data_IF_733019233863
#
_entry.id   IF_733019233863
#
_cell.length_a   1.000
_cell.length_b   1.000
_cell.length_c   1.000
_cell.angle_alpha   90.00
_cell.angle_beta   90.00
_cell.angle_gamma   90.00
#
_symmetry.space_group_name_H-M   'P 1'
#
loop_
_entity.id
_entity.type
_entity.pdbx_description
1 polymer ?
#
# COMPACT_ATOMS: atom_id res chain seq x y z
N UNK A 1 48.70 -17.22 -16.15
CA UNK A 1 47.83 -17.84 -16.26
C UNK A 1 46.47 -17.75 -15.45
N UNK A 2 46.35 -19.25 -14.57
CA UNK A 2 45.98 -19.66 -13.89
C UNK A 2 45.07 -18.26 -12.92
N UNK A 3 45.79 -17.66 -12.51
CA UNK A 3 45.53 -16.40 -11.04
C UNK A 3 44.88 -15.31 -12.09
N UNK A 4 45.37 -15.18 -13.56
CA UNK A 4 44.38 -14.00 -14.36
C UNK A 4 43.25 -14.22 -14.65
N UNK A 5 43.24 -15.53 -14.84
CA UNK A 5 41.86 -16.22 -15.55
C UNK A 5 40.52 -16.28 -14.12
N UNK A 6 41.25 -16.53 -12.98
CA UNK A 6 40.64 -16.17 -11.58
C UNK A 6 39.74 -15.15 -11.79
N UNK A 7 41.14 -13.92 -11.40
CA UNK A 7 40.82 -12.43 -11.37
C UNK A 7 39.66 -12.38 -12.31
N UNK A 8 40.05 -12.24 -14.19
CA UNK A 8 38.99 -11.80 -14.45
C UNK A 8 37.31 -12.25 -15.18
N UNK A 9 37.36 -13.70 -14.47
CA UNK A 9 36.07 -14.33 -13.69
C UNK A 9 35.55 -13.47 -12.68
N UNK A 10 36.17 -13.26 -11.75
CA UNK A 10 35.53 -12.59 -10.51
C UNK A 10 35.43 -10.95 -10.68
N UNK A 11 35.95 -10.25 -11.76
CA UNK A 11 35.53 -8.96 -11.86
C UNK A 11 34.47 -8.67 -12.96
N UNK A 12 34.40 -10.00 -13.52
CA UNK A 12 32.85 -9.87 -14.76
C UNK A 12 32.04 -10.37 -13.75
N UNK A 13 32.00 -11.03 -12.79
CA UNK A 13 31.12 -11.51 -11.45
C UNK A 13 30.72 -10.20 -11.12
N UNK A 14 31.16 -9.54 -10.81
CA UNK A 14 31.16 -8.40 -9.64
C UNK A 14 30.57 -7.27 -10.98
N UNK A 15 30.70 -6.98 -12.05
CA UNK A 15 30.41 -6.50 -12.90
C UNK A 15 28.72 -6.25 -13.67
N UNK A 16 28.53 -7.80 -13.10
CA UNK A 16 26.65 -7.78 -13.24
C UNK A 16 25.79 -7.00 -12.19
N UNK A 17 25.11 -6.09 -13.22
CA UNK A 17 24.54 -4.62 -12.42
C UNK A 17 23.86 -5.48 -11.93
N UNK A 18 23.43 -5.06 -10.16
CA UNK A 18 22.36 -5.52 -9.21
C UNK A 18 21.46 -4.96 -10.10
N UNK A 19 20.07 -5.93 -10.49
CA UNK A 19 18.58 -5.87 -10.63
C UNK A 19 18.19 -4.72 -9.01
N UNK A 20 18.00 -3.57 -9.24
CA UNK A 20 17.55 -3.02 -7.93
C UNK A 20 16.12 -3.46 -6.92
N UNK A 21 16.59 -4.20 -6.05
CA UNK A 21 15.23 -5.21 -5.50
C UNK A 21 14.43 -4.04 -4.92
N UNK A 22 13.07 -4.13 -5.39
CA UNK A 22 11.49 -3.32 -5.78
C UNK A 22 11.47 -3.41 -4.00
N UNK A 23 12.21 -3.20 -2.73
CA UNK A 23 11.96 -3.49 -1.74
C UNK A 23 10.93 -2.14 -1.39
N UNK A 24 9.99 -2.20 -0.30
CA UNK A 24 8.84 -1.56 0.14
C UNK A 24 9.28 -0.17 0.00
N UNK A 25 8.60 1.03 -0.64
CA UNK A 25 8.87 1.86 -0.28
C UNK A 25 7.67 2.52 -0.07
N UNK A 26 7.94 2.63 1.32
CA UNK A 26 7.07 3.84 2.42
C UNK A 26 7.05 5.14 1.55
N UNK A 27 6.19 5.80 1.11
CA UNK A 27 6.05 6.98 1.01
C UNK A 27 4.98 7.68 1.85
N UNK A 28 5.67 9.11 2.52
CA UNK A 28 5.01 10.25 2.62
C UNK A 28 4.25 10.86 1.72
N UNK A 29 2.93 11.11 1.99
CA UNK A 29 2.05 12.14 1.30
C UNK A 29 1.72 13.01 1.76
N UNK A 30 1.42 14.25 0.56
CA UNK A 30 1.15 15.65 1.43
C UNK A 30 0.39 16.10 0.73
N UNK A 31 0.31 15.11 -0.68
CA UNK A 31 -0.46 15.42 -1.86
C UNK A 31 -2.03 15.22 -1.54
N UNK A 32 -3.11 15.62 -2.34
CA UNK A 32 -4.61 15.10 -1.87
C UNK A 32 -5.20 14.38 -3.03
N UNK A 33 -4.35 13.96 -4.14
CA UNK A 33 -4.22 12.81 -4.67
C UNK A 33 -3.24 12.40 -5.38
N UNK A 34 -2.95 10.84 -5.42
CA UNK A 34 -1.97 10.36 -5.58
C UNK A 34 -1.98 9.35 -6.44
N UNK A 35 -1.20 9.69 -7.55
CA UNK A 35 -0.92 8.41 -8.82
C UNK A 35 -0.21 7.30 -8.37
N UNK A 36 -0.78 6.26 -8.57
CA UNK A 36 -0.69 4.86 -8.05
C UNK A 36 -0.30 4.52 -9.85
N UNK A 37 1.32 4.35 -9.85
CA UNK A 37 1.44 3.87 -11.47
C UNK A 37 1.77 2.49 -11.89
N UNK A 38 2.28 1.51 -10.40
CA UNK A 38 2.86 0.51 -10.52
C UNK A 38 1.99 -0.59 -9.27
N UNK A 39 1.02 -0.95 -9.74
CA UNK A 39 -0.35 -1.37 -8.55
C UNK A 39 0.03 -2.79 -8.29
N UNK A 40 0.75 -3.63 -8.91
CA UNK A 40 1.67 -4.86 -8.30
C UNK A 40 2.29 -4.69 -7.49
N UNK A 41 3.43 -3.71 -7.50
CA UNK A 41 4.25 -3.25 -6.55
C UNK A 41 3.88 -3.18 -4.96
N UNK A 42 3.87 -3.62 -3.98
CA UNK A 42 3.62 -3.01 -2.36
C UNK A 42 4.03 -2.18 -1.97
N UNK A 43 2.94 -1.41 -2.23
CA UNK A 43 3.60 0.45 -1.76
C UNK A 43 2.82 0.50 -0.33
N UNK A 44 3.48 1.15 0.36
CA UNK A 44 2.80 1.87 1.85
C UNK A 44 2.47 3.41 1.62
N UNK A 45 1.38 4.09 2.32
CA UNK A 45 1.38 5.72 1.86
C UNK A 45 1.13 5.77 3.55
N UNK A 46 1.66 6.63 4.00
CA UNK A 46 1.54 7.69 5.30
C UNK A 46 1.28 8.62 4.88
N UNK A 47 0.47 9.53 6.21
CA UNK A 47 0.25 10.57 6.01
C UNK A 47 -0.69 11.23 7.43
N UNK A 48 -1.01 12.23 6.59
CA UNK A 48 -2.48 12.84 7.38
C UNK A 48 -3.27 13.56 6.81
N UNK A 49 -4.97 13.02 7.30
CA UNK A 49 -5.64 13.31 6.74
C UNK A 49 -6.47 15.13 7.35
N UNK A 50 -6.74 16.28 6.59
CA UNK A 50 -7.12 17.68 6.96
C UNK A 50 -8.54 17.73 6.51
N UNK A 51 -9.84 16.93 6.49
CA UNK A 51 -11.29 17.45 6.71
C UNK A 51 -11.45 16.80 5.24
N UNK A 52 -10.72 16.80 4.25
CA UNK A 52 -11.22 15.97 2.83
C UNK A 52 -10.55 14.39 3.38
N UNK A 53 -11.18 13.05 2.72
CA UNK A 53 -10.60 12.31 2.60
C UNK A 53 -9.24 11.84 1.11
N UNK A 54 -8.65 11.46 1.76
CA UNK A 54 -7.34 11.70 0.43
C UNK A 54 -7.94 10.37 -0.72
N UNK A 55 -7.50 10.72 -2.22
CA UNK A 55 -7.62 9.94 -3.21
C UNK A 55 -6.34 9.52 -3.79
N UNK A 56 -6.61 8.33 -4.29
CA UNK A 56 -5.90 7.45 -4.68
C UNK A 56 -6.20 6.95 -6.36
N UNK A 57 -5.21 7.25 -7.29
CA UNK A 57 -5.87 6.71 -8.75
C UNK A 57 -4.82 5.81 -8.97
N UNK A 58 -5.30 4.32 -9.29
CA UNK A 58 -4.33 3.18 -9.80
C UNK A 58 -4.66 3.32 -11.12
N UNK A 59 -3.59 3.32 -12.24
CA UNK A 59 -3.90 3.44 -13.74
C UNK A 59 -3.32 1.60 -14.05
N UNK A 60 -4.83 1.16 -14.22
CA UNK A 60 -4.66 -0.21 -14.33
C UNK A 60 -4.40 -0.98 -16.03
N UNK A 61 -3.30 -0.73 -15.72
CA UNK A 61 -3.50 -0.72 -17.36
C UNK A 61 -3.17 -2.29 -18.04
N UNK A 62 -2.86 -3.34 -17.11
CA UNK A 62 -3.20 -4.89 -17.18
C UNK A 62 -4.45 -5.19 -16.11
N UNK A 63 -3.86 -6.78 -16.38
CA UNK A 63 -4.61 -7.31 -14.97
C UNK A 63 -3.98 -7.32 -13.94
N UNK A 64 -4.60 -7.21 -12.56
CA UNK A 64 -3.40 -7.25 -11.44
C UNK A 64 -4.59 -7.60 -10.16
N UNK A 65 -4.04 -8.38 -9.28
CA UNK A 65 -4.47 -8.39 -7.97
C UNK A 65 -4.33 -7.35 -7.06
N UNK A 66 -5.59 -6.92 -7.02
CA UNK A 66 -5.35 -5.53 -5.94
C UNK A 66 -5.76 -5.66 -4.68
N UNK A 67 -4.32 -5.61 -3.84
CA UNK A 67 -4.78 -5.92 -2.28
C UNK A 67 -5.11 -4.60 -1.31
N UNK A 68 -5.85 -4.03 -0.64
CA UNK A 68 -6.24 -3.12 -0.01
C UNK A 68 -6.13 -3.14 1.73
N UNK A 69 -5.63 -2.86 2.50
CA UNK A 69 -5.59 -2.86 3.88
C UNK A 69 -5.28 -1.59 4.72
N UNK A 70 -5.70 -1.52 5.86
CA UNK A 70 -5.79 -0.05 6.82
C UNK A 70 -4.92 -0.81 8.00
N UNK A 71 -4.31 0.02 7.98
CA UNK A 71 -3.05 -0.11 9.27
C UNK A 71 -3.06 1.22 9.95
N UNK A 72 -3.07 1.32 11.29
CA UNK A 72 -2.76 2.29 12.41
C UNK A 72 -2.18 2.11 13.26
N UNK A 73 -0.68 3.05 13.62
CA UNK A 73 -0.29 3.37 14.10
C UNK A 73 -0.24 3.05 15.62
N UNK A 74 0.00 2.38 16.35
CA UNK A 74 0.07 2.22 18.27
C UNK A 74 0.37 3.86 18.70
N UNK A 75 -0.69 4.98 18.89
CA UNK A 75 0.28 5.92 19.69
C UNK A 75 -1.27 6.54 20.10
N UNK A 76 -1.03 7.43 21.03
CA UNK A 76 -2.65 7.73 22.01
C UNK A 76 -3.92 8.30 21.19
N UNK A 77 -3.37 9.15 20.53
CA UNK A 77 -4.32 9.76 19.50
C UNK A 77 -5.11 8.98 18.35
N UNK A 78 -4.30 7.38 18.31
CA UNK A 78 -4.62 6.99 16.70
C UNK A 78 -6.23 6.65 17.08
N UNK A 79 -6.73 7.20 16.16
CA UNK A 79 -8.04 6.54 15.21
C UNK A 79 -7.90 6.00 14.57
N UNK A 80 -8.84 5.15 15.12
CA UNK A 80 -9.23 3.44 14.36
C UNK A 80 -10.77 3.42 13.60
N UNK A 81 -11.27 4.49 13.46
CA UNK A 81 -12.63 4.62 12.38
C UNK A 81 -12.38 5.25 11.17
N UNK A 82 -10.98 4.57 10.85
CA UNK A 82 -10.89 4.75 9.27
C UNK A 82 -11.60 4.08 8.51
N UNK A 83 -11.84 4.63 6.67
CA UNK A 83 -12.96 3.80 6.11
C UNK A 83 -12.02 3.89 4.90
N UNK A 84 -11.68 3.03 3.91
CA UNK A 84 -11.87 2.94 2.37
C UNK A 84 -12.57 2.30 1.84
N UNK A 85 -12.73 3.33 0.35
CA UNK A 85 -14.25 2.67 -0.45
C UNK A 85 -13.12 2.83 -1.76
N UNK A 86 -12.95 1.40 -2.61
CA UNK A 86 -12.54 1.21 -4.10
C UNK A 86 -13.90 1.36 -4.72
N UNK A 87 -13.40 2.32 -5.96
CA UNK A 87 -14.21 2.65 -6.94
C UNK A 87 -13.81 2.07 -8.24
N UNK A 88 -14.53 1.31 -9.18
CA UNK A 88 -13.73 1.13 -10.41
C UNK A 88 -14.83 2.78 -11.26
N UNK A 89 -13.33 3.37 -12.22
CA UNK A 89 -14.30 4.30 -12.91
C UNK A 89 -13.82 4.49 -14.36
N UNK A 90 -14.76 4.50 -15.18
CA UNK A 90 -15.42 4.16 -16.66
C UNK A 90 -16.08 5.65 -16.60
N UNK A 91 -15.22 6.61 -17.99
CA UNK A 91 -15.98 7.81 -17.92
C UNK A 91 -16.35 8.77 -16.99
N UNK A 92 -17.44 8.51 -16.61
CA UNK A 92 -18.27 9.49 -15.61
C UNK A 92 -18.89 8.70 -14.75
N UNK A 93 -19.10 7.59 -14.82
CA UNK A 93 -19.38 6.59 -14.18
C UNK A 93 -18.68 6.10 -13.27
N UNK A 94 -18.71 6.06 -11.51
CA UNK A 94 -17.87 5.06 -10.46
C UNK A 94 -18.54 4.45 -10.06
N UNK A 95 -18.27 3.09 -10.31
CA UNK A 95 -18.82 1.65 -8.75
C UNK A 95 -17.99 0.97 -8.25
N UNK A 96 -18.73 1.32 -6.91
CA UNK A 96 -18.13 0.54 -5.79
C UNK A 96 -17.72 -0.73 -5.98
N UNK A 97 -16.85 -1.21 -5.88
CA UNK A 97 -16.21 -2.95 -5.54
C UNK A 97 -16.29 -2.99 -4.69
N UNK A 98 -15.70 -2.46 -3.20
CA UNK A 98 -15.93 -2.55 -2.02
C UNK A 98 -15.50 -1.12 -1.33
N UNK A 99 -15.86 -1.84 -0.01
CA UNK A 99 -15.59 -0.80 1.17
C UNK A 99 -15.19 -1.60 2.31
N UNK A 100 -14.16 -0.88 3.23
CA UNK A 100 -13.57 -1.43 3.95
C UNK A 100 -13.42 -0.50 5.30
N UNK A 101 -14.42 -0.61 7.03
CA UNK A 101 -14.52 0.35 7.93
C UNK A 101 -13.95 -0.59 9.06
N UNK A 102 -13.10 0.50 9.03
CA UNK A 102 -12.27 0.21 10.70
C UNK A 102 -12.82 -0.19 12.05
N UNK A 103 -14.27 0.74 11.85
CA UNK A 103 -15.38 0.79 13.32
C UNK A 103 -15.56 -0.71 13.30
N UNK A 104 -15.79 -1.37 12.69
CA UNK A 104 -16.64 -2.75 12.47
C UNK A 104 -15.54 -4.07 12.77
N UNK A 105 -14.25 -3.67 13.24
CA UNK A 105 -12.95 -4.50 13.69
C UNK A 105 -12.20 -4.15 15.05
N UNK A 106 -12.44 -5.35 15.80
CA UNK A 106 -11.36 -5.76 17.07
C UNK A 106 -9.83 -5.46 16.08
N UNK A 107 -9.55 -4.42 17.04
CA UNK A 107 -8.21 -3.66 16.99
C UNK A 107 -7.22 -4.29 18.00
N UNK A 108 -6.10 -4.84 17.50
CA UNK A 108 -5.79 -5.63 17.78
C UNK A 108 -3.71 -5.13 18.71
N UNK A 109 -3.24 -4.98 19.53
CA UNK A 109 -1.82 -4.27 19.34
C UNK A 109 -1.05 -5.58 19.11
N UNK A 110 -0.27 -5.07 17.80
CA UNK A 110 0.67 -5.50 16.90
C UNK A 110 2.40 -4.89 16.76
N UNK A 111 3.23 -5.52 17.39
CA UNK A 111 4.42 -5.28 17.02
C UNK A 111 5.32 -5.44 15.55
N UNK A 112 5.20 -4.83 14.94
CA UNK A 112 5.91 -4.94 13.55
C UNK A 112 7.28 -5.60 13.56
N UNK A 113 8.00 -6.46 13.28
CA UNK A 113 9.66 -6.77 13.10
C UNK A 113 10.14 -6.36 11.89
N UNK A 114 11.29 -6.18 12.12
CA UNK A 114 12.34 -6.30 11.01
C UNK A 114 12.76 -4.57 10.72
N UNK A 115 13.14 -3.91 9.76
CA UNK A 115 13.96 -2.74 9.38
C UNK A 115 12.79 -1.47 10.01
N UNK A 116 11.65 -1.87 10.19
CA UNK A 116 11.11 -0.55 10.35
C UNK A 116 9.98 -0.86 11.48
N UNK A 117 10.57 -2.02 12.65
CA UNK A 117 9.95 -2.44 13.70
C UNK A 117 8.81 -0.92 14.41
N UNK A 118 8.00 -1.43 15.13
CA UNK A 118 7.17 -0.19 15.43
C UNK A 118 5.82 -0.70 16.16
N UNK A 119 5.42 -0.49 16.76
CA UNK A 119 3.85 -0.83 17.45
C UNK A 119 2.55 -0.08 16.31
N UNK A 120 1.48 -0.89 16.11
CA UNK A 120 0.11 -0.91 15.59
C UNK A 120 -0.80 -1.68 15.94
N UNK A 121 -2.25 -0.91 15.61
CA UNK A 121 -2.86 -2.10 16.10
C UNK A 121 -2.75 -2.40 14.44
N UNK A 122 -2.95 -4.47 15.22
CA UNK A 122 -3.65 -4.92 13.76
C UNK A 122 -5.18 -4.91 13.93
N UNK A 123 -5.03 -6.74 13.07
CA UNK A 123 -6.77 -6.80 13.32
C UNK A 123 -7.68 -5.94 11.88
N UNK A 124 -7.21 -4.73 11.81
CA UNK A 124 -8.49 -3.89 11.08
C UNK A 124 -8.60 -4.62 9.56
N UNK A 125 -9.67 -4.07 8.57
CA UNK A 125 -10.25 -4.22 7.35
C UNK A 125 -8.79 -4.59 6.41
N UNK A 126 -9.16 -5.69 5.69
CA UNK A 126 -8.22 -5.97 4.32
C UNK A 126 -9.39 -6.71 3.27
N UNK A 127 -8.63 -6.68 2.07
CA UNK A 127 -9.42 -6.92 1.20
C UNK A 127 -8.42 -7.48 -0.33
N UNK A 128 -8.59 -8.79 -0.70
CA UNK A 128 -8.08 -8.74 -1.52
C UNK A 128 -9.14 -9.22 -2.90
N UNK A 129 -8.83 -8.14 -4.40
CA UNK A 129 -9.70 -8.28 -5.48
C UNK A 129 -9.07 -8.36 -6.13
N UNK A 130 -10.15 -9.36 -7.29
CA UNK A 130 -9.33 -9.79 -8.48
C UNK A 130 -9.71 -8.95 -9.75
N UNK A 131 -8.65 -7.83 -10.22
CA UNK A 131 -8.83 -6.95 -11.11
C UNK A 131 -8.60 -7.50 -12.41
N UNK A 132 -9.38 -8.35 -13.11
CA UNK A 132 -9.64 -8.92 -14.15
C UNK A 132 -9.71 -8.31 -15.35
N UNK A 133 -10.23 -6.59 -15.34
CA UNK A 133 -10.83 -6.00 -16.67
C UNK A 133 -9.65 -4.52 -16.12
N UNK A 134 -8.16 -4.52 -17.22
CA UNK A 134 -7.78 -3.08 -17.12
C UNK A 134 -8.98 -2.00 -17.04
N UNK A 135 -8.75 -0.63 -16.29
CA UNK A 135 -9.23 0.64 -16.56
C UNK A 135 -8.97 0.96 -15.18
N UNK A 136 -9.03 1.98 -15.10
CA UNK A 136 -8.63 3.34 -13.69
C UNK A 136 -9.56 2.84 -12.63
N UNK A 137 -8.98 2.64 -11.16
CA UNK A 137 -9.61 2.40 -9.94
C UNK A 137 -9.25 3.50 -9.10
N UNK A 138 -10.15 4.27 -8.37
CA UNK A 138 -10.43 5.17 -7.42
C UNK A 138 -10.20 4.97 -6.03
N UNK A 139 -9.53 4.65 -5.15
CA UNK A 139 -9.51 4.52 -3.91
C UNK A 139 -9.59 5.92 -2.86
N UNK A 140 -10.71 6.13 -2.22
CA UNK A 140 -11.00 6.96 -1.17
C UNK A 140 -10.98 6.77 0.00
N UNK A 141 -10.03 7.62 0.86
CA UNK A 141 -10.09 7.01 2.22
C UNK A 141 -10.16 8.41 3.21
N UNK A 142 -11.17 8.32 4.17
CA UNK A 142 -11.39 8.83 5.43
C UNK A 142 -11.50 8.31 6.53
N UNK A 143 -12.49 9.10 7.25
CA UNK A 143 -12.76 8.75 8.71
C UNK A 143 -14.27 8.81 9.02
N UNK A 144 -14.99 7.97 9.58
CA UNK A 144 -16.37 8.31 10.08
C UNK A 144 -16.44 9.51 11.48
N UNK A 145 -17.50 9.93 11.41
CA UNK A 145 -18.47 10.83 10.48
C UNK A 145 -17.24 12.19 9.91
N UNK A 146 -17.27 11.90 9.07
CA UNK A 146 -17.03 12.95 8.21
C UNK A 146 -15.85 13.91 8.29
N UNK A 147 -15.35 13.51 9.51
CA UNK A 147 -14.32 15.07 9.90
C UNK A 147 -12.63 15.00 8.96
N UNK A 148 -12.47 13.40 8.72
CA UNK A 148 -11.80 13.14 8.09
C UNK A 148 -10.21 13.69 8.42
N UNK A 149 -9.68 13.45 9.48
CA UNK A 149 -8.81 14.24 10.19
C UNK A 149 -7.76 12.74 11.25
N UNK A 150 -6.41 12.87 11.35
CA UNK A 150 -5.91 11.48 11.85
C UNK A 150 -4.38 11.83 10.57
N UNK A 151 -3.56 10.70 11.93
CA UNK A 151 -2.25 10.08 10.82
C UNK A 151 -2.73 8.12 9.87
N UNK A 152 -2.24 8.33 9.23
CA UNK A 152 -2.69 7.16 8.32
C UNK A 152 -1.63 6.47 7.79
N UNK A 153 -2.13 5.13 7.29
CA UNK A 153 -1.41 3.99 6.81
C UNK A 153 -2.25 2.89 6.04
N UNK A 154 -1.79 3.39 4.83
CA UNK A 154 -2.78 2.35 3.27
C UNK A 154 -2.12 2.01 2.51
N UNK A 155 -2.26 0.63 2.20
CA UNK A 155 -1.56 -0.29 1.53
C UNK A 155 -2.17 -0.59 0.22
N UNK A 156 -1.17 -0.58 -0.72
CA UNK A 156 -1.76 -1.19 -2.43
C UNK A 156 -0.57 -1.52 -2.92
N UNK A 157 -0.67 -2.45 -3.81
CA UNK A 157 -0.94 -3.84 -3.34
C UNK A 157 -0.12 -5.19 -2.89
N UNK A 158 0.11 -6.55 -3.78
CA UNK A 158 -0.71 -6.73 -4.92
C UNK A 158 0.34 -7.92 -5.07
N UNK A 159 1.77 -8.48 -5.85
CA UNK A 159 2.08 -9.07 -6.89
C UNK A 159 2.62 -10.21 -5.58
N UNK A 160 2.03 -11.77 -5.89
CA UNK A 160 2.66 -13.13 -5.28
C UNK A 160 3.62 -13.27 -3.97
N UNK A 161 3.64 -12.24 -2.98
CA UNK A 161 4.41 -12.48 -1.61
C UNK A 161 3.33 -11.18 -0.94
N UNK A 162 2.87 -11.61 0.05
CA UNK A 162 2.40 -10.75 1.03
C UNK A 162 3.48 -10.83 1.76
N UNK A 163 4.26 -9.69 1.57
CA UNK A 163 5.77 -9.32 2.79
C UNK A 163 5.10 -8.13 3.43
N UNK A 164 3.56 -8.48 4.31
CA UNK A 164 3.96 -8.68 5.73
C UNK A 164 2.94 -10.20 6.44
N UNK A 165 4.39 -10.85 6.76
CA UNK A 165 4.25 -11.58 8.07
C UNK A 165 2.96 -11.96 8.70
N UNK A 166 1.62 -12.50 9.11
CA UNK A 166 1.18 -12.41 10.16
C UNK A 166 2.00 -12.68 11.34
#
# INVERSE_FOLDING_TARGET
MKLALTLLILTCLLAIPAKPAEAHQPRLVTEDTVTIKKPEVSQAFYGTLQGEPAKFLIDGQEEFNLFVSILVPDLPDSRRDFMVDVFRVNNEDATLLFGLDGKEYNWEPFFRTGLWADNYFSGGPRKKENCTRPGPLQIKWGTHPGTNSGKKTCLTGGGGRNLFLP
#
